data_IF_793551995527
#
_entry.id   IF_793551995527
#
_cell.length_a   1.000
_cell.length_b   1.000
_cell.length_c   1.000
_cell.angle_alpha   90.00
_cell.angle_beta   90.00
_cell.angle_gamma   90.00
#
_symmetry.space_group_name_H-M   'P 1'
#
loop_
_entity.id
_entity.type
_entity.pdbx_description
1 polymer ?
#
# COMPACT_ATOMS: atom_id res chain seq x y z
N UNK A 1 18.79 7.97 -25.26
CA UNK A 1 17.46 8.38 -24.55
C UNK A 1 17.53 9.96 -24.03
N UNK A 2 16.33 11.10 -24.37
CA UNK A 2 16.00 11.92 -23.85
C UNK A 2 15.51 12.23 -22.74
N UNK A 3 15.23 10.65 -22.01
CA UNK A 3 14.63 10.56 -20.59
C UNK A 3 15.18 11.52 -19.34
N UNK A 4 14.30 12.46 -18.87
CA UNK A 4 15.14 13.17 -17.72
C UNK A 4 14.55 12.22 -15.95
N UNK A 5 15.71 11.65 -16.21
CA UNK A 5 15.27 10.57 -14.93
C UNK A 5 16.35 11.96 -13.62
N UNK A 6 15.31 11.84 -12.54
CA UNK A 6 15.61 12.58 -10.93
C UNK A 6 15.68 11.94 -10.12
N UNK A 7 16.89 11.53 -9.07
CA UNK A 7 16.98 10.93 -8.09
C UNK A 7 16.38 12.02 -7.06
N UNK A 8 15.21 11.58 -6.08
CA UNK A 8 14.79 12.41 -5.38
C UNK A 8 14.89 12.07 -4.15
N UNK A 9 15.73 12.87 -3.25
CA UNK A 9 15.69 12.83 -1.91
C UNK A 9 14.36 12.72 -0.94
N UNK A 10 14.27 12.11 0.13
CA UNK A 10 13.25 12.77 0.80
C UNK A 10 13.91 12.85 2.64
N UNK A 11 13.57 13.60 2.87
CA UNK A 11 14.08 14.07 4.36
C UNK A 11 12.43 13.83 5.16
N UNK A 12 12.58 13.72 6.39
CA UNK A 12 11.30 13.33 7.53
C UNK A 12 11.07 14.54 7.72
N UNK A 13 10.22 15.05 8.64
CA UNK A 13 9.91 16.46 8.98
C UNK A 13 9.94 16.46 10.89
N UNK A 14 9.63 15.02 11.14
CA UNK A 14 9.97 14.95 12.81
C UNK A 14 10.55 13.77 12.35
N UNK A 15 12.14 13.51 13.24
CA UNK A 15 12.51 12.42 13.35
C UNK A 15 13.06 12.26 14.98
N UNK A 16 12.56 13.06 15.72
CA UNK A 16 13.38 13.06 17.11
C UNK A 16 14.18 14.06 17.39
N UNK A 17 15.07 12.82 18.36
CA UNK A 17 16.29 13.46 18.94
C UNK A 17 16.88 14.13 17.54
N UNK A 18 18.14 14.91 17.74
CA UNK A 18 18.94 15.63 16.86
C UNK A 18 20.23 14.01 16.33
N UNK A 19 20.58 13.23 17.68
CA UNK A 19 20.95 11.82 17.17
C UNK A 19 19.90 10.94 16.28
N UNK A 20 18.95 10.93 16.70
CA UNK A 20 18.01 10.31 15.87
C UNK A 20 17.61 10.37 14.52
N UNK A 21 17.59 11.62 14.40
CA UNK A 21 17.64 12.19 12.63
C UNK A 21 18.75 11.36 11.96
N UNK A 22 19.96 12.02 12.92
CA UNK A 22 20.96 11.31 11.77
C UNK A 22 21.00 10.07 11.50
N UNK A 23 20.39 9.18 12.24
CA UNK A 23 20.50 7.36 12.17
C UNK A 23 19.47 7.22 10.99
N UNK A 24 18.02 8.66 11.01
CA UNK A 24 17.19 8.09 10.18
C UNK A 24 16.75 8.61 9.28
N UNK A 25 17.50 9.54 9.11
CA UNK A 25 17.09 10.78 7.65
C UNK A 25 17.06 9.97 6.37
N UNK A 26 17.56 8.88 6.49
CA UNK A 26 17.98 7.76 5.03
C UNK A 26 16.92 7.00 4.82
N UNK A 27 16.23 6.83 5.74
CA UNK A 27 15.25 5.58 6.11
C UNK A 27 13.84 6.04 5.67
N UNK A 28 13.39 7.14 5.65
CA UNK A 28 12.45 7.74 5.00
C UNK A 28 12.31 7.49 3.01
N UNK A 29 11.16 7.07 2.34
CA UNK A 29 11.56 6.95 1.24
C UNK A 29 9.84 7.63 0.19
N UNK A 30 10.14 8.29 -0.84
CA UNK A 30 9.12 8.78 -1.93
C UNK A 30 8.76 7.11 -2.06
N UNK A 31 6.98 6.86 -1.32
CA UNK A 31 6.76 5.47 -1.83
C UNK A 31 5.84 5.40 -3.30
N UNK A 32 5.25 6.68 -3.68
CA UNK A 32 4.52 6.81 -5.16
C UNK A 32 4.88 6.05 -5.94
N UNK A 33 3.69 5.72 -6.42
CA UNK A 33 4.24 4.32 -7.74
C UNK A 33 2.90 5.30 -8.55
N UNK A 34 3.41 5.79 -9.53
CA UNK A 34 2.72 7.10 -10.35
C UNK A 34 3.10 6.83 -11.67
N UNK A 35 2.00 6.63 -12.67
CA UNK A 35 2.32 7.25 -14.46
C UNK A 35 1.48 7.94 -14.84
N UNK A 36 1.62 8.85 -15.63
CA UNK A 36 1.11 9.73 -15.90
C UNK A 36 1.52 9.92 -17.91
N UNK A 37 0.32 9.89 -18.43
CA UNK A 37 0.77 9.94 -19.90
C UNK A 37 -1.12 10.82 -20.39
N UNK A 38 -0.47 11.07 -21.47
CA UNK A 38 -1.36 11.42 -22.33
C UNK A 38 -1.97 10.62 -23.24
N UNK A 39 -3.65 10.50 -23.51
CA UNK A 39 -3.98 9.17 -24.36
C UNK A 39 -4.70 9.72 -25.25
N UNK A 40 -4.95 9.06 -26.11
CA UNK A 40 -6.07 9.23 -27.46
C UNK A 40 -7.19 9.51 -26.52
N UNK A 41 -8.44 10.44 -27.05
CA UNK A 41 -9.54 10.26 -26.92
C UNK A 41 -10.48 8.92 -27.13
N UNK A 42 -11.29 8.41 -26.34
CA UNK A 42 -12.51 7.33 -26.66
C UNK A 42 -13.38 7.98 -27.69
N UNK A 43 -13.03 8.56 -29.25
CA UNK A 43 -13.58 8.89 -30.14
C UNK A 43 -13.58 7.78 -31.37
N UNK A 44 -14.64 7.84 -32.14
CA UNK A 44 -14.74 7.20 -33.53
C UNK A 44 -13.80 7.97 -34.30
N UNK A 45 -13.41 6.89 -35.39
CA UNK A 45 -12.03 7.54 -36.43
C UNK A 45 -12.12 8.77 -37.22
N UNK A 46 -13.30 9.43 -37.12
CA UNK A 46 -13.69 10.99 -37.84
C UNK A 46 -13.20 12.03 -37.66
N UNK A 47 -13.07 12.10 -35.94
CA UNK A 47 -12.88 13.62 -35.17
C UNK A 47 -11.53 13.98 -34.88
N UNK A 48 -11.51 15.01 -34.99
CA UNK A 48 -10.09 15.82 -34.51
C UNK A 48 -9.19 15.14 -33.30
N UNK A 49 -7.67 14.59 -33.35
CA UNK A 49 -6.82 13.90 -32.53
C UNK A 49 -6.82 14.65 -31.30
N UNK A 50 -7.41 15.30 -30.72
CA UNK A 50 -7.30 15.26 -28.83
C UNK A 50 -7.18 13.95 -28.14
N UNK A 51 -6.10 14.66 -27.25
CA UNK A 51 -6.04 13.44 -26.09
C UNK A 51 -6.61 14.22 -24.89
N UNK A 52 -6.11 13.04 -24.04
CA UNK A 52 -6.66 13.27 -22.14
C UNK A 52 -5.42 13.16 -21.34
N UNK A 53 -5.55 13.22 -20.06
CA UNK A 53 -4.97 12.80 -19.16
C UNK A 53 -5.16 11.34 -19.08
N UNK A 54 -4.66 10.64 -18.78
CA UNK A 54 -4.89 8.83 -17.88
C UNK A 54 -3.42 8.78 -16.65
N UNK A 55 -3.48 8.57 -15.72
CA UNK A 55 -3.06 7.75 -14.78
C UNK A 55 -3.31 6.62 -14.11
N UNK A 56 -1.68 6.28 -13.27
CA UNK A 56 -1.86 5.14 -12.67
C UNK A 56 -1.42 4.78 -11.27
N UNK A 57 -1.91 4.38 -10.43
CA UNK A 57 -1.78 4.81 -9.07
C UNK A 57 -1.69 2.83 -8.29
N UNK A 58 -1.53 2.96 -7.08
CA UNK A 58 -1.27 1.54 -6.75
C UNK A 58 -0.20 0.90 -6.02
N UNK A 59 0.18 0.30 -6.05
CA UNK A 59 1.27 -0.82 -5.00
C UNK A 59 2.45 -1.32 -5.89
N UNK A 60 2.32 -1.59 -7.38
CA UNK A 60 3.56 -2.28 -8.36
C UNK A 60 3.97 -0.65 -8.71
N UNK A 61 5.36 -0.98 -8.54
CA UNK A 61 6.58 -0.26 -9.13
C UNK A 61 7.17 -1.36 -10.45
N UNK A 62 7.54 -0.24 -10.94
CA UNK A 62 8.14 -0.80 -12.68
C UNK A 62 9.13 -1.18 -12.44
N UNK A 63 9.85 -1.90 -11.81
CA UNK A 63 11.53 -3.62 -11.09
C UNK A 63 10.77 -4.71 -11.21
N UNK A 64 11.87 -5.01 -11.01
CA UNK A 64 12.05 -6.40 -10.91
C UNK A 64 11.36 -7.24 -9.78
N UNK A 65 10.77 -8.39 -10.15
CA UNK A 65 10.19 -9.39 -9.27
C UNK A 65 8.71 -8.85 -9.06
N UNK A 66 7.82 -7.81 -9.70
CA UNK A 66 6.39 -7.50 -9.55
C UNK A 66 5.54 -8.28 -10.44
N UNK A 67 6.28 -8.42 -11.63
CA UNK A 67 5.84 -9.42 -13.22
C UNK A 67 4.94 -10.79 -11.81
N UNK A 68 3.81 -10.81 -12.30
CA UNK A 68 3.06 -12.02 -11.92
C UNK A 68 1.92 -12.20 -12.50
N UNK A 69 1.00 -13.50 -12.01
CA UNK A 69 -0.82 -13.34 -12.77
C UNK A 69 -0.64 -14.19 -11.43
N UNK A 70 -2.30 -14.49 -11.25
CA UNK A 70 -2.88 -15.12 -10.26
C UNK A 70 -2.85 -16.53 -9.75
N UNK A 71 -2.08 -16.87 -10.82
CA UNK A 71 -1.35 -18.47 -10.82
C UNK A 71 -0.52 -18.29 -9.26
N UNK A 72 0.41 -17.06 -9.36
CA UNK A 72 1.85 -17.06 -8.22
C UNK A 72 2.66 -18.75 -8.11
N UNK A 73 2.83 -18.97 -9.62
CA UNK A 73 4.03 -19.72 -9.76
C UNK A 73 5.20 -19.86 -8.84
N UNK A 74 5.47 -21.12 -7.99
CA UNK A 74 6.58 -20.87 -6.73
C UNK A 74 7.94 -21.65 -7.98
N UNK A 75 7.49 -22.46 -8.65
CA UNK A 75 8.68 -23.27 -9.87
C UNK A 75 8.11 -23.26 -11.05
N UNK A 76 6.75 -23.52 -11.46
CA UNK A 76 6.49 -23.27 -13.18
C UNK A 76 6.36 -22.31 -13.69
N UNK A 77 7.34 -21.41 -13.56
CA UNK A 77 7.78 -19.96 -14.70
C UNK A 77 9.42 -19.87 -14.49
N UNK A 78 10.00 -20.75 -13.78
CA UNK A 78 11.47 -20.18 -13.57
C UNK A 78 12.28 -20.38 -15.20
N UNK A 79 11.73 -21.30 -16.14
CA UNK A 79 12.38 -21.41 -16.93
C UNK A 79 11.95 -20.80 -18.51
N UNK A 80 10.58 -19.53 -17.67
CA UNK A 80 9.66 -18.74 -18.68
C UNK A 80 10.09 -17.24 -18.43
N UNK A 81 8.34 -16.64 -17.75
CA UNK A 81 8.61 -15.35 -17.52
C UNK A 81 9.71 -14.52 -16.48
N UNK A 82 9.97 -15.51 -15.70
CA UNK A 82 10.53 -15.11 -14.12
C UNK A 82 12.47 -16.04 -14.43
N UNK A 83 12.59 -16.20 -15.74
CA UNK A 83 13.94 -16.67 -16.08
C UNK A 83 14.77 -15.18 -15.12
N UNK A 84 14.79 -14.42 -16.00
CA UNK A 84 15.57 -12.94 -15.89
C UNK A 84 15.07 -11.99 -15.06
N UNK A 85 14.05 -12.34 -14.19
CA UNK A 85 13.19 -11.87 -13.29
C UNK A 85 12.90 -12.55 -12.04
N UNK A 86 14.19 -13.33 -11.43
CA UNK A 86 13.88 -14.39 -10.49
C UNK A 86 13.85 -12.97 -9.48
N UNK A 87 12.88 -13.19 -8.19
CA UNK A 87 12.71 -12.31 -6.92
C UNK A 87 12.64 -13.19 -5.71
N UNK A 88 13.10 -13.22 -4.84
CA UNK A 88 14.11 -14.19 -3.50
C UNK A 88 14.66 -13.18 -2.27
N UNK A 89 13.99 -12.16 -1.74
CA UNK A 89 15.34 -11.59 -1.26
C UNK A 89 15.01 -12.47 0.36
N UNK A 90 14.23 -13.75 0.91
CA UNK A 90 13.65 -13.87 1.94
C UNK A 90 14.91 -14.98 2.13
N UNK A 91 15.93 -15.33 1.31
CA UNK A 91 17.20 -16.23 1.34
C UNK A 91 18.24 -15.66 0.74
N UNK A 92 19.00 -15.40 1.82
CA UNK A 92 20.79 -14.50 1.18
C UNK A 92 21.49 -15.32 -0.02
N UNK A 93 20.82 -16.48 -0.30
CA UNK A 93 22.18 -16.54 -1.42
C UNK A 93 20.95 -17.16 -2.30
N UNK A 94 19.61 -17.18 -2.48
CA UNK A 94 18.78 -17.05 -3.49
C UNK A 94 19.37 -16.60 -4.77
N UNK A 95 18.96 -17.84 -5.99
CA UNK A 95 19.01 -17.46 -7.35
C UNK A 95 18.54 -18.38 -8.22
N UNK A 96 18.54 -18.13 -9.66
CA UNK A 96 17.51 -18.86 -10.74
C UNK A 96 18.46 -19.98 -10.57
N UNK A 97 19.82 -19.78 -10.89
CA UNK A 97 21.04 -20.78 -11.02
C UNK A 97 20.66 -22.27 -10.05
N UNK A 98 20.00 -21.77 -8.52
CA UNK A 98 20.03 -22.35 -7.21
C UNK A 98 18.41 -22.79 -7.16
N UNK A 99 17.84 -22.90 -8.25
CA UNK A 99 16.26 -22.97 -8.30
C UNK A 99 14.87 -22.22 -7.56
N UNK A 100 13.89 -22.86 -6.97
CA UNK A 100 12.85 -22.06 -6.60
C UNK A 100 12.77 -22.72 -5.58
N UNK A 101 12.04 -21.85 -4.15
CA UNK A 101 11.34 -21.06 -4.88
C UNK A 101 11.45 -20.12 -4.64
N UNK A 102 10.65 -19.17 -6.32
CA UNK A 102 10.67 -17.57 -6.41
C UNK A 102 9.49 -16.89 -5.17
N UNK A 103 10.05 -15.78 -4.89
CA UNK A 103 8.80 -15.03 -3.96
C UNK A 103 7.35 -14.29 -5.23
N UNK A 104 6.11 -15.30 -4.74
CA UNK A 104 5.23 -14.93 -6.24
C UNK A 104 4.87 -13.54 -5.23
N UNK A 105 4.38 -12.60 -6.30
CA UNK A 105 4.03 -10.98 -6.09
C UNK A 105 2.42 -10.97 -6.34
N UNK A 106 1.69 -10.53 -5.20
CA UNK A 106 0.15 -10.82 -4.74
C UNK A 106 0.08 -8.88 -5.21
N UNK A 107 -0.55 -8.22 -5.49
CA UNK A 107 -0.26 -6.65 -5.33
C UNK A 107 -1.70 -6.10 -6.29
N UNK A 108 -1.86 -4.92 -6.14
CA UNK A 108 -3.20 -4.47 -6.63
C UNK A 108 -2.84 -2.82 -7.16
N UNK A 109 -3.44 -2.86 -8.27
CA UNK A 109 -2.91 -1.33 -9.52
C UNK A 109 -4.33 -1.04 -9.68
N UNK A 110 -4.97 0.82 -9.80
CA UNK A 110 -5.71 1.29 -10.74
C UNK A 110 -5.49 2.21 -11.74
N UNK A 111 -6.06 2.39 -12.67
CA UNK A 111 -6.00 3.08 -14.28
C UNK A 111 -6.88 3.68 -13.93
N UNK A 112 -6.90 5.15 -13.61
CA UNK A 112 -7.43 6.71 -13.46
C UNK A 112 -7.70 7.47 -14.41
N UNK A 113 -9.23 7.70 -14.80
CA UNK A 113 -9.87 8.51 -16.11
C UNK A 113 -10.71 9.47 -16.00
N UNK A 114 -10.76 10.46 -16.65
CA UNK A 114 -11.42 11.87 -16.44
C UNK A 114 -11.00 12.54 -15.49
N UNK A 115 -11.46 13.64 -14.70
CA UNK A 115 -10.83 14.52 -13.96
C UNK A 115 -9.83 14.02 -12.80
N UNK A 116 -10.54 13.31 -12.09
CA UNK A 116 -9.03 12.33 -11.79
C UNK A 116 -7.86 12.04 -11.94
N UNK A 117 -7.49 12.09 -13.29
CA UNK A 117 -6.34 11.74 -13.90
C UNK A 117 -5.47 12.74 -13.49
N UNK A 118 -6.10 14.16 -14.19
CA UNK A 118 -5.40 15.46 -13.48
C UNK A 118 -4.88 15.74 -12.14
N UNK A 119 -5.40 15.52 -11.38
CA UNK A 119 -5.23 15.38 -9.58
C UNK A 119 -3.94 14.51 -9.40
N UNK A 120 -3.84 13.52 -10.08
CA UNK A 120 -2.05 12.43 -10.23
C UNK A 120 -1.28 13.58 -10.48
N UNK A 121 -1.67 13.97 -12.05
CA UNK A 121 -0.86 15.08 -12.67
C UNK A 121 -0.48 15.76 -11.69
N UNK A 122 -1.14 16.19 -10.91
CA UNK A 122 -0.74 18.04 -10.16
C UNK A 122 0.08 17.30 -9.46
N UNK A 123 -0.45 16.31 -8.58
CA UNK A 123 0.50 15.50 -7.70
C UNK A 123 2.12 16.16 -8.20
N UNK A 124 2.38 14.88 -9.69
CA UNK A 124 3.70 14.96 -9.81
C UNK A 124 4.12 16.67 -10.17
N UNK A 125 3.10 17.20 -10.60
CA UNK A 125 4.09 18.97 -10.72
C UNK A 125 4.47 19.50 -10.00
N UNK A 126 3.37 19.43 -8.48
CA UNK A 126 3.97 19.77 -7.35
C UNK A 126 5.25 19.14 -6.95
N UNK A 127 5.69 17.88 -6.91
CA UNK A 127 6.98 17.30 -6.58
C UNK A 127 7.27 17.70 -7.34
N UNK A 128 8.00 17.91 -8.71
CA UNK A 128 8.95 18.06 -9.77
C UNK A 128 9.35 19.36 -9.32
N UNK A 129 8.05 20.30 -9.08
CA UNK A 129 8.36 21.93 -8.69
C UNK A 129 9.48 22.39 -7.61
N UNK A 130 8.78 21.11 -6.25
CA UNK A 130 9.94 21.08 -4.98
C UNK A 130 11.05 20.74 -5.30
N UNK A 131 11.42 19.69 -6.07
CA UNK A 131 12.50 18.63 -6.02
C UNK A 131 12.80 18.02 -7.27
N UNK A 132 12.06 18.44 -8.11
CA UNK A 132 13.19 17.95 -10.37
C UNK A 132 13.54 18.87 -10.66
N UNK A 133 14.28 19.78 -9.82
CA UNK A 133 15.32 20.66 -10.09
C UNK A 133 15.53 21.38 -11.59
N UNK A 134 15.00 20.59 -12.73
CA UNK A 134 14.89 22.06 -14.40
C UNK A 134 13.72 22.05 -14.52
N UNK A 135 13.06 23.30 -14.90
CA UNK A 135 12.00 24.21 -15.43
C UNK A 135 11.53 22.92 -16.80
N UNK A 136 10.79 21.86 -16.87
CA UNK A 136 10.38 20.75 -18.05
C UNK A 136 8.82 20.68 -17.69
N UNK A 137 8.34 21.11 -17.18
CA UNK A 137 6.70 20.96 -16.75
C UNK A 137 6.35 21.37 -18.22
N UNK A 138 5.52 20.25 -18.83
CA UNK A 138 4.33 21.03 -19.72
C UNK A 138 3.54 22.10 -19.53
N UNK A 139 3.78 22.81 -19.98
CA UNK A 139 2.77 24.08 -19.82
C UNK A 139 1.31 23.10 -20.58
N UNK A 140 0.49 22.79 -19.73
CA UNK A 140 -0.60 22.23 -20.59
C UNK A 140 -1.70 23.04 -20.98
N UNK A 141 -1.81 24.82 -20.73
CA UNK A 141 -2.22 25.92 -21.56
C UNK A 141 -1.81 26.26 -22.76
N UNK A 142 -0.56 25.87 -23.24
CA UNK A 142 -0.24 25.96 -24.76
C UNK A 142 -0.31 24.70 -25.28
N UNK A 143 -1.47 23.81 -25.01
CA UNK A 143 -1.35 22.59 -25.13
C UNK A 143 -2.96 22.06 -25.35
N UNK A 144 -3.90 23.37 -25.63
CA UNK A 144 -4.72 23.44 -24.82
C UNK A 144 -6.00 22.93 -26.48
N UNK A 145 -5.64 23.14 -27.91
CA UNK A 145 -6.06 22.52 -28.53
C UNK A 145 -5.64 20.88 -28.99
N UNK A 146 -4.43 20.69 -28.49
CA UNK A 146 -4.23 19.09 -28.34
C UNK A 146 -5.24 18.25 -27.00
N UNK A 147 -4.35 18.62 -26.00
CA UNK A 147 -5.08 18.19 -24.90
C UNK A 147 -6.43 18.95 -24.18
N UNK A 148 -7.12 17.69 -23.87
CA UNK A 148 -8.63 18.38 -23.62
C UNK A 148 -8.57 18.83 -21.99
N UNK A 149 -9.18 20.05 -21.47
CA UNK A 149 -9.58 20.41 -20.25
C UNK A 149 -9.97 19.13 -19.33
N UNK A 150 -9.76 19.28 -17.96
CA UNK A 150 -10.52 18.09 -16.96
C UNK A 150 -12.09 17.76 -17.19
N UNK A 151 -12.43 16.78 -17.88
CA UNK A 151 -13.41 16.16 -17.85
C UNK A 151 -13.47 14.76 -17.73
N UNK A 152 -15.13 14.20 -17.34
CA UNK A 152 -15.46 13.21 -17.80
C UNK A 152 -15.54 12.73 -18.96
N UNK A 153 -15.12 11.08 -18.40
CA UNK A 153 -15.18 10.08 -20.11
C UNK A 153 -15.63 9.22 -20.03
N UNK A 154 -17.08 9.26 -19.07
CA UNK A 154 -18.81 8.85 -19.16
C UNK A 154 -19.38 10.21 -18.84
N UNK A 155 -21.30 9.70 -19.01
CA UNK A 155 -22.05 10.10 -18.77
C UNK A 155 -22.53 10.29 -17.09
N UNK A 156 -23.29 11.44 -16.10
CA UNK A 156 -23.25 11.18 -14.91
C UNK A 156 -24.05 10.18 -14.67
N UNK A 157 -25.38 9.72 -15.61
CA UNK A 157 -26.42 8.89 -15.11
C UNK A 157 -25.51 7.56 -15.82
N UNK A 158 -24.57 7.03 -16.63
CA UNK A 158 -24.09 5.46 -16.60
C UNK A 158 -23.81 5.35 -15.47
N UNK A 159 -24.20 3.71 -14.88
CA UNK A 159 -24.29 3.19 -14.07
C UNK A 159 -22.56 2.30 -14.09
N UNK A 160 -21.60 2.97 -15.02
CA UNK A 160 -20.40 2.45 -14.75
C UNK A 160 -19.43 3.53 -14.61
N UNK A 161 -19.98 4.76 -13.90
CA UNK A 161 -19.39 6.00 -13.75
C UNK A 161 -19.22 5.71 -12.45
N UNK A 162 -17.90 6.39 -11.89
CA UNK A 162 -17.27 6.48 -10.79
C UNK A 162 -17.19 7.86 -10.37
N UNK A 163 -17.21 8.24 -8.91
CA UNK A 163 -16.82 9.11 -8.23
C UNK A 163 -15.39 9.18 -7.74
N UNK A 164 -14.13 9.65 -7.47
CA UNK A 164 -13.15 9.21 -7.29
C UNK A 164 -12.40 10.66 -6.78
N UNK A 165 -11.88 10.30 -5.42
CA UNK A 165 -11.23 11.33 -4.76
C UNK A 165 -9.72 10.77 -4.96
N UNK A 166 -8.76 11.48 -4.73
CA UNK A 166 -7.25 11.12 -4.72
C UNK A 166 -6.79 11.78 -3.83
N UNK A 167 -6.19 11.03 -2.63
CA UNK A 167 -5.64 11.23 -0.78
C UNK A 167 -4.24 10.81 -1.12
N UNK A 168 -3.43 11.67 -0.12
CA UNK A 168 -2.07 11.72 -0.01
C UNK A 168 -1.52 11.10 1.37
N UNK A 169 -0.31 11.05 1.50
CA UNK A 169 0.59 11.24 2.90
C UNK A 169 1.57 11.80 2.18
N UNK A 170 1.97 13.03 2.42
CA UNK A 170 3.13 14.28 1.81
C UNK A 170 2.81 15.67 2.37
N UNK A 171 4.65 16.11 2.54
CA UNK A 171 4.34 17.24 3.43
C UNK A 171 5.15 18.61 2.27
N UNK A 172 5.02 19.91 2.76
CA UNK A 172 5.73 20.90 1.80
C UNK A 172 7.20 20.89 1.42
N UNK A 173 7.87 19.98 2.16
CA UNK A 173 9.11 18.96 2.03
C UNK A 173 9.47 18.60 0.57
N UNK A 174 7.81 17.67 0.43
CA UNK A 174 8.12 17.14 -0.92
C UNK A 174 7.12 17.92 -1.89
N UNK A 175 6.43 18.46 -1.86
CA UNK A 175 5.22 19.55 -2.51
C UNK A 175 5.19 20.83 -2.42
N UNK A 176 5.06 21.70 -3.95
CA UNK A 176 4.88 22.61 -3.83
C UNK A 176 3.57 23.27 -3.70
N UNK A 177 3.13 24.50 -3.11
CA UNK A 177 1.85 25.35 -3.41
C UNK A 177 1.20 24.56 -2.51
N UNK A 178 1.58 24.42 -0.90
CA UNK A 178 0.51 24.17 -0.07
C UNK A 178 -0.07 25.72 0.67
N UNK A 179 -1.35 25.55 0.67
CA UNK A 179 -1.66 26.57 1.39
C UNK A 179 -0.84 27.22 2.57
N UNK A 180 -0.04 28.63 2.81
CA UNK A 180 0.66 29.53 3.74
C UNK A 180 0.04 29.85 4.79
N UNK A 181 -1.46 30.02 4.86
CA UNK A 181 -2.14 30.14 6.42
C UNK A 181 -3.04 29.25 6.73
N UNK A 182 -3.09 29.29 8.21
CA UNK A 182 -3.45 28.09 9.10
C UNK A 182 -5.00 28.18 8.76
N UNK A 183 -5.62 28.70 8.54
CA UNK A 183 -7.26 28.58 8.37
C UNK A 183 -7.22 27.99 7.04
N UNK A 184 -6.46 28.49 5.54
CA UNK A 184 -7.01 27.56 4.49
C UNK A 184 -6.09 26.40 4.18
N UNK A 185 -5.18 25.79 5.29
CA UNK A 185 -4.64 24.89 5.43
C UNK A 185 -5.56 23.58 6.39
N UNK A 186 -6.28 24.25 7.23
CA UNK A 186 -7.25 23.53 8.26
C UNK A 186 -8.29 23.03 6.98
N UNK A 187 -8.72 24.27 6.31
CA UNK A 187 -10.38 23.99 5.52
C UNK A 187 -9.40 22.83 4.66
N UNK A 188 -8.25 22.75 3.89
CA UNK A 188 -7.67 21.36 2.89
C UNK A 188 -7.55 20.27 4.16
N UNK A 189 -8.03 20.44 5.12
CA UNK A 189 -7.74 18.79 5.80
C UNK A 189 -6.08 18.70 6.13
N UNK A 190 -5.64 20.03 5.99
CA UNK A 190 -3.83 20.07 6.61
C UNK A 190 -3.54 19.83 8.02
N UNK A 191 -2.73 19.62 8.77
CA UNK A 191 -1.87 19.71 9.86
C UNK A 191 -0.58 20.28 10.07
N UNK A 192 -0.02 21.35 11.06
CA UNK A 192 1.01 21.46 10.90
C UNK A 192 2.23 20.53 11.56
N UNK A 193 2.89 20.43 10.65
CA UNK A 193 4.01 19.59 11.65
C UNK A 193 5.30 20.26 12.00
N UNK A 194 6.47 19.77 12.31
CA UNK A 194 7.46 20.37 13.26
C UNK A 194 7.90 21.71 12.57
N UNK A 195 8.26 21.57 11.06
CA UNK A 195 8.67 22.83 10.18
C UNK A 195 8.16 22.47 8.78
N UNK A 196 7.28 21.58 8.75
CA UNK A 196 6.67 21.42 7.26
C UNK A 196 4.66 21.56 7.49
N UNK A 197 4.01 22.18 6.28
CA UNK A 197 2.70 21.52 6.53
C UNK A 197 2.58 20.41 6.07
N UNK A 198 1.50 19.19 6.65
CA UNK A 198 1.53 17.92 6.02
C UNK A 198 0.18 17.74 5.80
N UNK A 199 -0.27 16.89 4.52
CA UNK A 199 -1.07 16.32 3.92
C UNK A 199 -1.07 14.92 4.56
N UNK A 200 -2.32 14.23 5.14
CA UNK A 200 -2.67 13.09 5.87
C UNK A 200 -3.70 12.31 5.36
N UNK A 201 -4.27 13.40 3.94
CA UNK A 201 -5.45 12.48 3.60
C UNK A 201 -5.60 11.00 3.48
N UNK A 202 -4.24 10.46 3.32
CA UNK A 202 -4.89 9.03 3.27
C UNK A 202 -5.43 8.47 4.52
N UNK A 203 -4.63 8.75 5.63
CA UNK A 203 -5.43 8.10 6.89
C UNK A 203 -6.49 8.36 7.10
N UNK A 204 -6.71 10.02 6.71
CA UNK A 204 -8.75 10.21 7.04
C UNK A 204 -9.38 9.79 6.35
N UNK A 205 -9.04 9.67 4.96
CA UNK A 205 -10.01 8.61 4.16
C UNK A 205 -10.13 6.82 4.77
N UNK A 206 -9.39 6.66 5.14
CA UNK A 206 -9.36 4.81 5.81
C UNK A 206 -10.48 5.19 7.00
N UNK A 207 -10.35 6.47 7.85
CA UNK A 207 -11.31 6.31 8.95
C UNK A 207 -12.16 6.68 8.75
N UNK A 208 -12.51 7.70 7.47
CA UNK A 208 -14.03 8.18 6.90
C UNK A 208 -14.62 7.03 6.54
N UNK A 209 -13.77 5.69 5.39
CA UNK A 209 -14.23 4.82 5.23
C UNK A 209 -15.11 3.22 6.33
N UNK A 210 -14.06 3.55 7.06
CA UNK A 210 -13.71 2.63 8.57
C UNK A 210 -15.31 3.06 9.10
N UNK A 211 -15.75 4.13 9.31
CA UNK A 211 -16.69 4.30 10.28
C UNK A 211 -18.09 4.64 9.47
N UNK A 212 -17.69 4.49 8.01
CA UNK A 212 -19.16 4.43 7.54
C UNK A 212 -19.75 3.04 7.02
N UNK A 213 -18.68 2.11 7.31
CA UNK A 213 -18.74 0.76 6.98
C UNK A 213 -20.10 0.37 8.04
N UNK A 214 -20.87 -0.72 7.20
CA UNK A 214 -22.36 -1.38 7.52
C UNK A 214 -22.28 -2.52 7.67
N UNK A 215 -21.80 -3.33 7.12
CA UNK A 215 -21.65 -4.73 6.61
C UNK A 215 -20.43 -5.57 6.53
N UNK A 216 -19.18 -5.23 5.76
CA UNK A 216 -17.73 -6.00 6.20
C UNK A 216 -17.13 -4.41 5.63
N UNK A 217 -15.46 -5.20 6.08
CA UNK A 217 -14.61 -4.38 5.60
C UNK A 217 -13.71 -5.75 4.92
N UNK A 218 -12.95 -5.86 3.94
CA UNK A 218 -12.07 -6.74 3.21
C UNK A 218 -10.76 -5.87 3.25
N UNK A 219 -9.70 -6.20 3.97
CA UNK A 219 -8.33 -5.71 3.68
C UNK A 219 -7.50 -6.66 2.95
N UNK A 220 -6.32 -5.75 2.35
CA UNK A 220 -5.27 -6.61 1.61
C UNK A 220 -4.28 -5.57 1.87
N UNK A 221 -3.38 -5.68 2.67
CA UNK A 221 -2.24 -4.93 3.26
C UNK A 221 -0.65 -5.52 3.58
N UNK A 222 0.52 -4.87 3.17
CA UNK A 222 1.69 -5.37 3.23
C UNK A 222 1.90 -5.22 5.04
N UNK A 223 1.64 -4.18 5.15
CA UNK A 223 2.00 -4.13 7.09
C UNK A 223 0.64 -4.10 7.67
N UNK A 224 0.25 -4.17 8.69
CA UNK A 224 -0.91 -4.42 9.42
C UNK A 224 -0.18 -3.82 11.35
N UNK A 225 -0.03 -2.87 11.78
CA UNK A 225 0.80 -1.96 12.98
C UNK A 225 0.01 -0.66 12.95
N UNK A 226 -0.53 -0.69 14.00
CA UNK A 226 -0.83 0.93 14.35
C UNK A 226 -1.75 1.02 15.47
N UNK A 227 -1.50 2.36 15.97
CA UNK A 227 -2.66 2.85 16.95
C UNK A 227 -1.57 2.09 18.83
N UNK A 228 -0.41 2.44 18.63
CA UNK A 228 0.45 1.81 19.95
C UNK A 228 -0.33 2.34 21.15
N UNK A 229 -0.65 3.78 21.02
CA UNK A 229 -1.56 4.41 22.44
C UNK A 229 -2.34 3.63 22.72
N UNK A 230 -3.21 2.49 22.11
CA UNK A 230 -3.84 1.47 22.81
C UNK A 230 -3.21 0.11 22.70
N UNK A 231 -1.96 0.01 22.90
CA UNK A 231 -1.33 -1.18 23.29
C UNK A 231 -0.59 -1.55 24.43
N UNK A 232 -0.93 -2.71 25.30
CA UNK A 232 -0.72 -2.86 26.62
C UNK A 232 0.82 -2.63 26.75
N UNK A 233 1.48 -1.93 28.18
CA UNK A 233 2.86 -1.63 28.11
C UNK A 233 3.24 -3.02 28.82
N UNK A 234 3.44 -3.84 28.16
CA UNK A 234 4.16 -5.24 28.61
C UNK A 234 5.79 -5.53 28.08
N UNK A 235 6.29 -5.13 28.69
CA UNK A 235 8.09 -4.98 28.34
C UNK A 235 7.85 -3.57 27.14
N UNK A 236 7.47 -2.88 27.12
CA UNK A 236 7.61 -1.70 26.49
C UNK A 236 6.87 -0.28 26.98
N UNK A 237 7.01 0.87 26.06
CA UNK A 237 6.61 1.85 26.94
C UNK A 237 5.27 2.54 25.87
N UNK A 238 4.51 2.10 25.53
CA UNK A 238 3.36 2.64 24.27
C UNK A 238 3.93 3.82 23.57
N UNK A 239 4.03 5.21 24.88
CA UNK A 239 3.84 6.32 23.84
C UNK A 239 5.70 6.56 23.62
N UNK A 240 6.69 5.74 23.64
CA UNK A 240 7.79 5.57 22.90
C UNK A 240 8.02 4.94 21.43
N UNK A 241 6.44 4.27 21.20
CA UNK A 241 6.81 3.49 19.91
C UNK A 241 6.02 4.82 18.70
N UNK A 242 5.21 5.71 19.21
CA UNK A 242 5.08 6.38 18.35
C UNK A 242 3.86 6.15 16.96
N UNK A 243 3.82 5.14 17.07
CA UNK A 243 2.96 4.69 15.93
C UNK A 243 1.16 4.97 16.15
N UNK A 244 1.01 6.32 16.35
CA UNK A 244 -0.03 7.01 16.36
C UNK A 244 -1.21 7.03 15.85
N UNK A 245 -1.07 6.39 14.01
CA UNK A 245 -2.78 6.38 13.58
C UNK A 245 -3.71 5.33 14.01
N UNK A 246 -4.85 5.82 13.46
CA UNK A 246 -5.94 5.32 14.60
C UNK A 246 -6.90 4.12 13.69
N UNK A 247 -6.12 3.23 11.93
CA UNK A 247 -7.03 2.16 11.40
C UNK A 247 -7.38 1.07 12.37
N UNK A 248 -6.12 0.51 13.07
CA UNK A 248 -6.69 -0.73 13.86
C UNK A 248 -7.05 -0.75 15.39
N UNK A 249 -7.68 0.70 15.44
CA UNK A 249 -8.06 1.25 16.28
C UNK A 249 -9.90 1.45 16.43
N UNK A 250 -9.66 2.06 14.55
CA UNK A 250 -11.11 2.40 14.48
C UNK A 250 -11.55 1.21 13.83
N UNK A 251 -11.28 -0.10 13.21
CA UNK A 251 -11.74 -1.03 12.90
C UNK A 251 -12.11 -2.09 14.22
N UNK A 252 -10.98 -2.19 15.51
CA UNK A 252 -11.86 -2.86 16.63
C UNK A 252 -13.21 -2.24 16.98
N UNK A 253 -13.16 -0.80 17.16
CA UNK A 253 -14.42 -0.27 17.77
C UNK A 253 -15.34 0.34 16.76
N UNK A 254 -15.13 0.00 15.57
CA UNK A 254 -16.38 -0.67 14.71
C UNK A 254 -16.82 -1.99 15.12
N UNK A 255 -15.89 -2.99 14.96
CA UNK A 255 -16.67 -4.03 15.21
C UNK A 255 -17.52 -4.10 16.88
N UNK A 256 -17.18 -3.62 17.49
CA UNK A 256 -17.54 -3.26 19.54
C UNK A 256 -18.55 -2.60 19.01
N UNK A 257 -18.96 -1.65 18.07
CA UNK A 257 -20.27 -1.10 17.67
C UNK A 257 -21.38 -1.72 17.54
N UNK A 258 -21.18 -2.69 16.62
CA UNK A 258 -21.90 -3.42 16.14
C UNK A 258 -21.97 -4.70 16.84
N UNK A 259 -21.20 -5.30 17.44
CA UNK A 259 -21.72 -6.15 18.47
C UNK A 259 -22.82 -5.69 19.42
N UNK A 260 -22.23 -4.47 20.18
CA UNK A 260 -23.30 -3.35 20.86
C UNK A 260 -24.62 -3.53 20.35
N UNK A 261 -24.61 -3.06 19.04
CA UNK A 261 -26.07 -3.09 18.42
C UNK A 261 -26.80 -4.16 18.08
N UNK A 262 -26.11 -5.39 18.08
CA UNK A 262 -26.53 -6.95 17.72
C UNK A 262 -26.83 -6.80 16.14
N UNK A 263 -25.84 -6.04 15.61
CA UNK A 263 -25.90 -6.20 13.83
C UNK A 263 -24.71 -6.58 13.50
N UNK A 264 -24.64 -7.41 12.40
CA UNK A 264 -23.67 -8.80 11.70
C UNK A 264 -23.11 -7.54 10.81
N UNK A 265 -21.41 -7.64 11.33
CA UNK A 265 -20.77 -7.26 10.80
C UNK A 265 -19.06 -7.93 11.06
N UNK A 266 -18.28 -8.45 9.64
CA UNK A 266 -17.02 -8.74 9.98
C UNK A 266 -15.53 -8.07 9.23
N UNK A 267 -14.89 -7.90 9.59
CA UNK A 267 -13.32 -7.48 9.65
C UNK A 267 -12.25 -8.99 8.74
N UNK A 268 -12.20 -9.06 7.45
CA UNK A 268 -10.92 -9.44 6.81
C UNK A 268 -9.91 -9.18 6.74
N UNK A 269 -8.78 -9.32 7.06
CA UNK A 269 -7.26 -8.97 7.03
C UNK A 269 -6.52 -9.50 6.25
N UNK A 270 -5.56 -9.31 5.27
CA UNK A 270 -4.65 -10.32 4.74
C UNK A 270 -3.33 -9.32 4.47
N UNK A 271 -2.37 -10.22 5.01
CA UNK A 271 -1.21 -9.63 4.99
C UNK A 271 -0.38 -10.39 4.87
N UNK A 272 0.60 -10.55 4.32
CA UNK A 272 2.00 -11.37 3.91
C UNK A 272 2.47 -12.05 5.07
N UNK A 273 3.21 -13.68 4.73
CA UNK A 273 3.24 -14.28 6.27
C UNK A 273 3.99 -13.81 6.92
N UNK A 274 5.14 -13.12 6.25
CA UNK A 274 6.23 -11.88 7.01
C UNK A 274 6.46 -10.82 6.08
N UNK A 275 6.72 -9.78 6.36
CA UNK A 275 6.92 -8.68 5.54
C UNK A 275 8.34 -9.05 4.77
N UNK A 276 8.70 -8.73 3.57
CA UNK A 276 9.97 -9.24 2.79
C UNK A 276 11.27 -9.11 3.64
N UNK A 277 11.81 -10.04 3.23
CA UNK A 277 13.29 -9.91 3.90
C UNK A 277 13.53 -11.41 4.85
N UNK A 278 14.59 -11.49 5.16
CA UNK A 278 15.62 -12.97 6.24
C UNK A 278 14.11 -13.06 7.19
N UNK A 279 14.02 -13.70 7.60
CA UNK A 279 12.39 -13.64 8.56
C UNK A 279 13.63 -13.72 9.94
N UNK A 280 14.57 -14.18 9.98
CA UNK A 280 14.90 -14.25 11.21
C UNK A 280 15.74 -12.72 11.45
N UNK A 281 15.49 -11.71 10.66
CA UNK A 281 16.06 -10.50 11.05
C UNK A 281 15.62 -9.90 11.60
N UNK A 282 16.85 -9.20 12.58
CA UNK A 282 16.19 -7.96 13.64
C UNK A 282 14.91 -6.97 13.23
N UNK A 283 14.76 -6.81 11.79
CA UNK A 283 13.74 -5.65 11.31
C UNK A 283 12.39 -6.79 11.01
N UNK A 284 12.84 -7.50 10.26
CA UNK A 284 11.58 -8.70 10.52
C UNK A 284 10.59 -8.58 11.72
N UNK A 285 11.43 -9.46 12.18
CA UNK A 285 10.92 -9.54 14.04
C UNK A 285 10.58 -8.64 14.72
N UNK A 286 10.95 -7.62 14.91
CA UNK A 286 10.37 -6.24 15.35
C UNK A 286 9.05 -5.75 14.69
N UNK A 287 8.70 -5.57 13.06
CA UNK A 287 7.80 -5.60 12.80
C UNK A 287 6.42 -6.54 12.91
N UNK A 288 6.90 -8.17 12.97
CA UNK A 288 5.99 -8.52 13.08
C UNK A 288 5.27 -8.87 15.03
N UNK A 289 6.28 -8.27 15.74
CA UNK A 289 6.10 -8.34 17.00
C UNK A 289 5.05 -6.75 17.27
N UNK A 290 5.47 -5.43 16.23
CA UNK A 290 4.33 -4.73 16.33
C UNK A 290 2.80 -5.10 15.61
N UNK A 291 2.82 -5.72 15.12
CA UNK A 291 1.53 -6.53 14.16
C UNK A 291 0.73 -7.05 15.06
N UNK A 292 1.72 -8.34 16.33
CA UNK A 292 1.27 -9.10 17.17
C UNK A 292 0.34 -8.24 18.37
N UNK A 293 1.37 -7.28 18.43
CA UNK A 293 0.40 -6.17 19.50
C UNK A 293 -1.14 -5.35 19.02
N UNK A 294 -0.40 -5.22 17.39
CA UNK A 294 -1.79 -4.87 17.19
C UNK A 294 -3.26 -5.78 17.19
N UNK A 295 -2.80 -6.94 16.51
CA UNK A 295 -3.61 -7.88 16.92
C UNK A 295 -3.95 -8.30 18.32
N UNK A 296 -3.21 -8.13 19.47
CA UNK A 296 -3.86 -8.76 20.93
C UNK A 296 -4.46 -7.10 21.37
N UNK A 297 -4.57 -5.88 21.10
CA UNK A 297 -5.49 -4.86 21.01
C UNK A 297 -6.23 -5.03 20.67
N UNK A 298 -6.99 -5.40 19.24
CA UNK A 298 -8.24 -5.93 18.61
C UNK A 298 -9.12 -6.55 19.17
N UNK A 299 -8.16 -8.31 19.52
CA UNK A 299 -9.06 -8.83 19.59
C UNK A 299 -9.13 -8.40 21.38
N UNK A 300 -8.89 -7.92 21.92
CA UNK A 300 -8.93 -7.69 23.29
C UNK A 300 -10.19 -7.11 23.30
N UNK A 301 -10.60 -5.64 22.69
CA UNK A 301 -11.54 -5.27 22.30
C UNK A 301 -12.70 -5.74 22.09
N UNK A 302 -12.67 -7.01 21.21
CA UNK A 302 -13.86 -7.57 20.26
C UNK A 302 -14.26 -8.71 21.18
N UNK A 303 -13.35 -9.08 22.33
CA UNK A 303 -13.53 -10.01 23.15
C UNK A 303 -14.59 -9.71 24.61
N UNK A 304 -13.77 -8.24 25.28
CA UNK A 304 -14.51 -7.66 25.97
C UNK A 304 -16.01 -7.33 25.65
N UNK A 305 -15.98 -6.57 24.19
CA UNK A 305 -17.33 -6.48 24.13
C UNK A 305 -18.38 -7.92 23.44
N UNK A 306 -17.74 -9.02 23.51
CA UNK A 306 -18.94 -10.20 23.23
C UNK A 306 -19.38 -10.72 24.76
N UNK A 307 -18.39 -10.39 25.12
CA UNK A 307 -18.37 -10.85 26.99
C UNK A 307 -19.36 -9.86 27.57
N UNK A 308 -19.31 -8.61 27.65
CA UNK A 308 -20.12 -7.20 27.67
C UNK A 308 -21.71 -7.76 27.23
N UNK A 309 -21.78 -8.32 25.98
CA UNK A 309 -23.27 -8.73 25.26
C UNK A 309 -23.61 -10.13 25.86
N UNK A 310 -22.96 -10.78 26.32
CA UNK A 310 -23.49 -12.04 26.87
C UNK A 310 -23.74 -13.26 25.58
N UNK A 311 -22.81 -13.06 24.90
CA UNK A 311 -23.01 -13.66 23.33
C UNK A 311 -21.63 -14.43 23.64
N UNK A 312 -22.32 -15.98 23.10
CA UNK A 312 -21.33 -17.09 23.15
C UNK A 312 -20.95 -17.28 21.68
N UNK A 313 -19.68 -16.75 21.05
CA UNK A 313 -19.32 -15.79 19.76
C UNK A 313 -17.95 -16.21 19.72
N UNK A 314 -16.60 -16.93 18.68
CA UNK A 314 -15.04 -16.66 18.72
C UNK A 314 -14.94 -15.72 18.13
N UNK A 315 -14.28 -14.02 18.81
CA UNK A 315 -13.48 -12.86 18.31
C UNK A 315 -13.37 -13.19 16.67
N UNK A 316 -12.88 -14.29 16.11
CA UNK A 316 -12.51 -14.62 14.54
C UNK A 316 -13.78 -14.55 13.85
N UNK A 317 -15.07 -14.79 14.63
CA UNK A 317 -16.21 -14.36 13.51
C UNK A 317 -16.17 -12.96 13.38
N UNK A 318 -15.49 -12.11 14.18
CA UNK A 318 -16.13 -10.59 13.70
C UNK A 318 -14.60 -10.18 13.11
N UNK A 319 -13.29 -10.22 13.21
CA UNK A 319 -12.02 -10.31 12.64
C UNK A 319 -11.23 -11.24 12.79
N UNK A 320 -10.70 -11.29 11.43
CA UNK A 320 -9.98 -12.60 11.22
C UNK A 320 -8.80 -11.97 10.31
N UNK A 321 -8.05 -12.78 10.41
CA UNK A 321 -6.51 -12.30 9.67
C UNK A 321 -5.76 -14.07 8.55
N UNK A 322 -5.13 -13.26 7.51
CA UNK A 322 -4.96 -14.18 6.79
C UNK A 322 -3.29 -13.95 6.18
N UNK A 323 -2.94 -14.78 5.76
CA UNK A 323 -2.19 -14.68 4.89
C UNK A 323 -1.88 -15.30 3.17
N UNK A 324 -1.51 -15.64 2.57
CA UNK A 324 -1.34 -16.39 1.28
C UNK A 324 -0.14 -17.09 1.28
N UNK A 325 -0.29 -18.33 0.59
CA UNK A 325 0.96 -18.67 0.02
C UNK A 325 0.63 -19.99 -1.03
N UNK A 326 1.57 -21.02 -1.88
CA UNK A 326 1.50 -21.64 -2.44
C UNK A 326 1.59 -22.72 -2.59
N UNK A 327 1.68 -23.71 -2.83
CA UNK A 327 2.50 -25.11 -2.52
C UNK A 327 2.45 -26.31 -4.59
N UNK A 328 3.21 -25.98 -4.86
CA UNK A 328 3.43 -26.92 -6.05
C UNK A 328 4.18 -28.45 -6.22
N UNK A 329 3.04 -29.46 -6.83
CA UNK A 329 3.86 -30.60 -6.85
C UNK A 329 4.95 -30.05 -8.22
N UNK A 330 5.92 -31.13 -8.06
CA UNK A 330 7.24 -31.14 -8.79
C UNK A 330 6.70 -31.71 -10.28
N UNK A 331 6.42 -30.97 -11.78
CA UNK A 331 6.14 -31.44 -12.71
C UNK A 331 7.29 -32.09 -13.68
N UNK A 332 6.87 -32.90 -14.91
CA UNK A 332 7.51 -33.32 -15.80
C UNK A 332 8.22 -32.05 -16.40
N UNK A 333 9.34 -32.10 -17.17
CA UNK A 333 9.84 -30.63 -17.68
C UNK A 333 10.00 -29.34 -16.78
N UNK A 334 9.58 -29.62 -15.50
CA UNK A 334 9.87 -28.42 -14.58
C UNK A 334 11.44 -27.98 -14.73
N UNK A 335 11.79 -26.90 -14.61
CA UNK A 335 12.97 -26.33 -14.62
C UNK A 335 14.08 -27.13 -13.61
N UNK A 336 15.01 -27.35 -14.14
CA UNK A 336 16.07 -28.13 -13.40
C UNK A 336 16.96 -27.05 -13.17
N UNK A 337 17.67 -26.63 -11.65
CA UNK A 337 18.34 -25.87 -11.66
C UNK A 337 20.10 -26.37 -11.56
N UNK A 338 21.26 -25.52 -12.07
CA UNK A 338 22.43 -26.60 -12.36
C UNK A 338 22.80 -26.66 -11.21
N UNK A 339 22.47 -25.64 -10.22
CA UNK A 339 23.30 -25.70 -8.53
C UNK A 339 22.60 -26.10 -8.07
N UNK A 340 23.04 -26.84 -6.09
CA UNK A 340 21.76 -26.78 -5.29
C UNK A 340 22.13 -25.69 -4.59
N UNK A 341 20.32 -25.47 -3.61
CA UNK A 341 20.77 -24.50 -2.34
C UNK A 341 21.51 -25.15 -1.20
N UNK A 342 22.08 -24.45 -0.26
CA UNK A 342 23.28 -24.52 0.71
C UNK A 342 22.31 -26.17 1.62
N UNK A 343 22.89 -26.63 2.02
CA UNK A 343 22.65 -27.59 3.27
C UNK A 343 22.05 -27.22 4.29
N UNK A 344 21.10 -27.66 4.47
CA UNK A 344 20.88 -27.10 6.16
C UNK A 344 19.82 -25.81 6.38
N UNK A 345 19.66 -25.18 5.05
CA UNK A 345 19.05 -23.59 4.78
C UNK A 345 17.91 -23.87 4.57
N UNK A 346 16.99 -22.88 5.18
CA UNK A 346 15.91 -22.54 4.92
C UNK A 346 15.42 -22.81 3.53
N UNK A 347 16.32 -22.09 2.78
CA UNK A 347 16.26 -22.05 0.89
C UNK A 347 16.01 -23.79 0.46
N UNK A 348 16.76 -24.46 1.00
CA UNK A 348 16.62 -26.35 1.02
C UNK A 348 15.40 -26.50 1.58
N UNK A 349 15.25 -26.17 2.56
CA UNK A 349 13.96 -26.96 3.22
C UNK A 349 12.99 -26.21 2.18
N UNK A 350 12.41 -24.87 1.97
CA UNK A 350 11.39 -24.24 1.15
C UNK A 350 11.63 -24.85 -0.15
N UNK A 351 12.32 -25.38 -0.87
CA UNK A 351 12.88 -25.57 -2.07
C UNK A 351 12.09 -27.52 -2.10
N UNK A 352 12.96 -28.27 -1.18
CA UNK A 352 12.43 -29.46 -0.82
C UNK A 352 10.79 -29.77 -0.35
N UNK A 353 10.26 -28.95 -0.02
CA UNK A 353 8.64 -28.76 0.78
C UNK A 353 8.01 -28.57 -0.39
N UNK A 354 8.42 -27.97 -1.15
CA UNK A 354 7.92 -27.23 -2.62
C UNK A 354 6.37 -26.83 -2.22
N UNK A 355 7.02 -25.38 -0.96
CA UNK A 355 5.93 -24.26 -0.63
C UNK A 355 6.68 -23.08 -0.77
N UNK A 356 6.17 -21.74 -0.49
CA UNK A 356 6.17 -20.50 -0.35
C UNK A 356 5.05 -19.45 0.14
N UNK A 357 5.54 -18.45 0.66
CA UNK A 357 4.59 -17.80 0.93
C UNK A 357 4.23 -17.05 -0.76
N UNK A 358 3.07 -16.74 -0.97
CA UNK A 358 2.55 -15.62 -2.26
C UNK A 358 2.62 -13.90 -1.03
N UNK A 359 3.57 -13.03 -1.81
CA UNK A 359 3.60 -12.30 -1.24
C UNK A 359 2.72 -11.04 -1.59
N UNK A 360 2.17 -10.59 -0.53
CA UNK A 360 0.77 -9.67 -0.19
C UNK A 360 1.44 -8.39 0.07
N UNK A 361 2.06 -8.00 -1.31
CA UNK A 361 2.19 -6.22 -1.24
C UNK A 361 1.04 -5.50 -1.75
N UNK A 362 0.16 -5.84 -1.54
CA UNK A 362 -1.32 -4.91 -1.95
C UNK A 362 -1.11 -3.62 -1.06
N UNK A 363 -1.81 -2.86 -1.16
CA UNK A 363 -2.64 -1.61 -0.25
C UNK A 363 -3.90 -1.11 -0.89
N UNK A 364 -4.25 -1.94 -0.42
CA UNK A 364 -6.31 -1.92 -0.55
C UNK A 364 -6.91 -2.31 0.39
N UNK A 365 -8.26 -1.33 0.35
CA UNK A 365 -9.66 -1.90 1.33
C UNK A 365 -10.65 -1.76 0.70
N UNK A 366 -11.35 -2.83 0.62
CA UNK A 366 -13.16 -2.77 0.22
C UNK A 366 -13.75 -2.44 1.79
N UNK A 367 -14.75 -1.71 1.06
CA UNK A 367 -16.17 -1.23 2.40
C UNK A 367 -17.22 -1.14 1.87
N UNK A 368 -18.06 -2.59 2.39
CA UNK A 368 -19.70 -3.04 1.57
C UNK A 368 -19.69 -3.36 0.36
N UNK A 369 -18.73 -3.55 -0.31
CA UNK A 369 -19.07 -3.97 -1.67
C UNK A 369 -19.22 -2.58 -2.72
N UNK A 370 -18.70 -1.22 -2.03
CA UNK A 370 -19.46 -0.21 -2.15
C UNK A 370 -18.34 0.88 -3.00
N UNK A 371 -17.64 0.71 -1.67
CA UNK A 371 -16.04 1.55 -1.71
C UNK A 371 -15.10 0.90 -1.65
N UNK A 372 -13.75 1.11 -2.72
CA UNK A 372 -12.51 0.87 -2.54
C UNK A 372 -11.48 2.43 -2.52
N UNK A 373 -10.33 1.83 -1.65
CA UNK A 373 -9.28 2.54 -1.49
C UNK A 373 -8.08 1.59 -2.32
N UNK A 374 -7.25 1.90 -3.22
CA UNK A 374 -6.28 1.63 -3.76
C UNK A 374 -5.36 2.38 -4.09
N UNK A 375 -4.20 2.06 -3.38
CA UNK A 375 -3.23 2.96 -3.45
C UNK A 375 -1.46 2.50 -3.01
N UNK A 376 -0.30 3.13 -2.41
CA UNK A 376 0.75 3.23 -1.98
C UNK A 376 1.01 2.65 -0.52
N UNK A 377 0.05 3.70 -0.03
CA UNK A 377 0.68 3.15 1.77
C UNK A 377 0.19 2.40 2.43
N UNK A 378 0.50 2.07 3.04
CA UNK A 378 0.76 0.66 4.22
C UNK A 378 0.32 0.91 5.30
N UNK A 379 -1.06 0.59 5.83
CA UNK A 379 -1.47 0.27 7.51
C UNK A 379 0.02 0.29 8.52
N UNK A 380 0.60 1.52 8.36
CA UNK A 380 1.62 1.37 9.67
C UNK A 380 1.70 3.33 9.72
N UNK A 381 2.75 3.52 10.43
CA UNK A 381 3.35 4.98 10.78
C UNK A 381 4.20 5.25 9.63
N UNK A 382 4.70 4.88 8.91
CA UNK A 382 5.40 5.27 7.68
C UNK A 382 4.80 6.07 6.80
N UNK A 383 3.30 5.50 6.68
CA UNK A 383 2.35 5.64 5.17
C UNK A 383 1.37 6.36 5.87
N UNK A 384 0.75 6.57 6.98
CA UNK A 384 -0.23 7.21 7.57
C UNK A 384 -0.23 8.02 8.54
#
# INVERSE_FOLDING_TARGET
TDVHCVLCPRDPDDSGSIVQDLQISTMFTHHQKIVVVDHDMPQPQSASRRRRIMSFVGGLDLCDGRYDTPFHSVFGTLDGAHHDDFHQPNFATAAITKGGPREPWHDIHCRLEGPVAWDVLYNFEQRWRKQGGKDLLIQLRDLADEIIPPSPVVYAEDREAWNVQLFRSIDGGAAFGFPDTPEDAARAGLVSGKDQIIDRSIQDAYICAIRRAKSFIYIENQYFLGSSYCWKPDGIKPDDVGALHLIPKELSMKVVSKIEAGERFTVYVVVPMWPEGIPASGSVQAILDWQRRTMEMMYTDIAQAIQAKGIDANPKDYLTFFCLGNREAKKAGEYEPPEPAEPDSDYLKAQQNRRFMIYVHTKMMIVDDEYIIVGSANINQRSM
#
